data_IF_927802310019
#
_entry.id   IF_927802310019
#
_cell.length_a   1.000
_cell.length_b   1.000
_cell.length_c   1.000
_cell.angle_alpha   90.00
_cell.angle_beta   90.00
_cell.angle_gamma   90.00
#
_symmetry.space_group_name_H-M   'P 1'
#
loop_
_entity.id
_entity.type
_entity.pdbx_description
1 polymer ?
#
# COMPACT_ATOMS: atom_id res chain seq x y z
N UNK A 1 -12.14 15.51 2.24
CA UNK A 1 -12.02 13.74 2.76
C UNK A 1 -11.56 14.01 4.10
N UNK A 2 -12.57 13.55 4.80
CA UNK A 2 -12.37 13.82 6.26
C UNK A 2 -12.44 11.87 7.06
N UNK A 3 -11.53 12.17 7.34
CA UNK A 3 -11.69 10.55 8.23
C UNK A 3 -11.35 10.40 9.45
N UNK A 4 -11.81 9.83 10.34
CA UNK A 4 -11.47 9.66 11.69
C UNK A 4 -10.29 8.89 12.00
N UNK A 5 -9.43 9.72 12.95
CA UNK A 5 -8.10 9.87 12.98
C UNK A 5 -8.18 8.40 14.52
N UNK A 6 -7.53 7.42 14.25
CA UNK A 6 -7.11 6.66 15.04
C UNK A 6 -6.13 7.11 16.54
N UNK A 7 -6.88 7.35 17.76
CA UNK A 7 -6.57 7.63 18.71
C UNK A 7 -6.43 6.21 19.71
N UNK A 8 -6.50 5.49 19.73
CA UNK A 8 -6.62 4.23 20.85
C UNK A 8 -6.58 3.04 20.55
N UNK A 9 -6.01 1.65 21.52
CA UNK A 9 -6.92 0.45 21.18
C UNK A 9 -5.93 -0.18 19.96
N UNK A 10 -4.54 0.31 19.86
CA UNK A 10 -3.64 -0.50 18.60
C UNK A 10 -3.39 -2.03 19.29
N UNK A 11 -3.80 -2.71 18.14
CA UNK A 11 -3.52 -4.26 18.36
C UNK A 11 -2.97 -4.74 17.32
N UNK A 12 -1.77 -6.14 17.31
CA UNK A 12 -1.24 -7.05 16.34
C UNK A 12 -2.86 -7.79 15.89
N UNK A 13 -2.73 -8.45 15.31
CA UNK A 13 -3.35 -9.01 14.32
C UNK A 13 -3.11 -10.22 13.18
N UNK A 14 -2.61 -11.48 13.43
CA UNK A 14 -2.35 -11.90 12.42
C UNK A 14 -2.94 -12.50 11.50
N UNK A 15 -4.37 -12.42 11.60
CA UNK A 15 -5.38 -12.74 10.19
C UNK A 15 -6.48 -12.08 9.84
N UNK A 16 -6.42 -11.75 9.11
CA UNK A 16 -7.82 -10.66 8.67
C UNK A 16 -8.04 -10.66 6.90
N UNK A 17 -8.97 -10.99 6.42
CA UNK A 17 -9.71 -11.10 5.09
C UNK A 17 -9.98 -9.93 4.83
N UNK A 18 -8.76 -9.24 3.78
CA UNK A 18 -8.77 -7.88 3.44
C UNK A 18 -10.41 -7.84 2.48
N UNK A 19 -10.79 -8.74 2.08
CA UNK A 19 -11.74 -8.28 0.87
C UNK A 19 -13.19 -7.71 1.93
N UNK A 20 -13.62 -8.17 3.00
CA UNK A 20 -14.58 -8.28 4.17
C UNK A 20 -14.78 -7.34 5.17
N UNK A 21 -13.46 -6.34 4.88
CA UNK A 21 -13.25 -5.23 5.94
C UNK A 21 -13.61 -4.37 5.28
N UNK A 22 -14.64 -3.06 6.58
CA UNK A 22 -15.77 -2.21 6.35
C UNK A 22 -14.44 -0.65 5.91
N UNK A 23 -14.33 -0.22 5.43
CA UNK A 23 -13.18 0.89 4.93
C UNK A 23 -13.74 2.08 6.38
N UNK A 24 -15.08 2.17 6.36
CA UNK A 24 -15.62 3.35 6.86
C UNK A 24 -16.01 2.80 8.58
N UNK A 25 -15.81 1.29 9.04
CA UNK A 25 -15.70 0.83 10.12
C UNK A 25 -14.95 1.83 11.44
N UNK A 26 -15.77 1.18 12.31
CA UNK A 26 -14.89 2.33 13.53
C UNK A 26 -13.33 1.63 13.58
N UNK A 27 -13.06 0.79 13.19
CA UNK A 27 -11.48 0.42 12.98
C UNK A 27 -10.97 0.27 11.84
N UNK A 28 -9.60 0.89 11.85
CA UNK A 28 -8.57 1.15 10.50
C UNK A 28 -7.85 0.23 11.07
N UNK A 29 -7.39 -0.84 9.83
CA UNK A 29 -6.51 -1.46 9.63
C UNK A 29 -5.11 -1.40 8.77
N UNK A 30 -4.15 -1.36 9.21
CA UNK A 30 -2.60 -1.47 8.45
C UNK A 30 -2.26 -3.11 8.77
N UNK A 31 -1.45 -2.96 6.73
CA UNK A 31 -1.65 -4.18 6.47
C UNK A 31 -0.10 -4.61 6.07
N UNK A 32 0.75 -5.54 6.19
CA UNK A 32 2.10 -5.68 5.49
C UNK A 32 1.88 -6.43 3.91
N UNK A 33 1.87 -6.15 3.08
CA UNK A 33 1.67 -6.97 2.10
C UNK A 33 2.39 -6.93 0.74
N UNK A 34 2.62 -7.92 0.07
CA UNK A 34 3.44 -7.85 -0.72
C UNK A 34 2.52 -7.67 -2.38
N UNK A 35 2.99 -6.41 -2.89
CA UNK A 35 2.51 -6.01 -4.03
C UNK A 35 2.99 -6.42 -5.65
N UNK A 36 2.35 -7.31 -6.56
CA UNK A 36 3.08 -6.95 -7.62
C UNK A 36 2.33 -6.10 -8.68
N UNK A 37 3.53 -4.83 -9.64
CA UNK A 37 3.21 -4.09 -10.42
C UNK A 37 3.17 -5.04 -11.64
N UNK A 38 2.18 -5.00 -12.22
CA UNK A 38 2.22 -5.42 -13.63
C UNK A 38 2.21 -5.02 -15.00
N UNK A 39 3.23 -4.70 -16.13
CA UNK A 39 3.89 -4.67 -16.85
C UNK A 39 3.04 -3.44 -18.15
N UNK A 40 1.07 -4.05 -17.76
CA UNK A 40 0.45 -3.27 -18.52
C UNK A 40 0.17 -1.93 -18.10
N UNK A 41 0.42 -2.10 -17.06
CA UNK A 41 -0.07 -0.44 -15.80
C UNK A 41 1.00 0.07 -16.44
N UNK A 42 2.17 -0.15 -16.56
CA UNK A 42 3.53 0.89 -16.95
C UNK A 42 3.29 2.50 -17.71
N UNK A 43 2.47 1.88 -18.83
CA UNK A 43 2.84 3.27 -19.77
C UNK A 43 1.80 4.13 -18.91
N UNK A 44 0.27 3.59 -18.47
CA UNK A 44 -0.95 4.18 -17.58
C UNK A 44 -0.32 5.12 -16.40
N UNK A 45 0.44 4.53 -15.81
CA UNK A 45 0.82 4.93 -14.82
C UNK A 45 2.33 5.35 -14.69
N UNK A 46 2.61 5.66 -15.75
CA UNK A 46 4.03 6.91 -15.76
C UNK A 46 4.28 8.24 -15.03
N UNK A 47 3.28 8.52 -15.37
CA UNK A 47 3.11 9.70 -14.66
C UNK A 47 3.39 9.93 -13.18
N UNK A 48 2.00 9.22 -12.39
CA UNK A 48 1.63 8.94 -11.15
C UNK A 48 2.02 7.67 -10.33
N UNK A 49 3.41 7.02 -10.51
CA UNK A 49 3.17 5.58 -10.00
C UNK A 49 2.67 5.51 -8.82
N UNK A 50 2.26 4.29 -8.19
CA UNK A 50 1.16 4.18 -7.02
C UNK A 50 2.13 3.36 -5.83
N UNK A 51 1.63 3.49 -4.88
CA UNK A 51 2.91 2.85 -3.44
C UNK A 51 4.48 3.51 -3.75
N UNK A 52 4.31 4.80 -3.27
CA UNK A 52 5.65 5.35 -3.16
C UNK A 52 6.61 5.01 -1.87
N UNK A 53 8.14 4.32 -2.22
CA UNK A 53 8.66 4.01 -1.15
C UNK A 53 9.60 4.59 -0.60
N UNK A 54 10.16 4.52 0.36
CA UNK A 54 11.14 5.04 1.37
C UNK A 54 12.44 4.28 1.01
N UNK A 55 13.51 4.72 0.05
CA UNK A 55 15.15 4.31 -0.50
C UNK A 55 15.97 5.33 -0.96
N UNK A 56 17.12 4.53 -0.87
CA UNK A 56 18.31 5.22 -1.76
C UNK A 56 18.00 5.52 -3.03
N UNK A 57 18.26 6.31 -3.73
CA UNK A 57 18.42 6.65 -5.25
C UNK A 57 19.69 6.22 -5.97
N UNK A 58 20.00 5.64 -7.00
CA UNK A 58 21.30 5.24 -7.28
C UNK A 58 22.06 6.76 -7.09
N UNK A 59 23.31 7.16 -6.41
CA UNK A 59 23.69 8.90 -6.40
C UNK A 59 23.39 9.27 -5.25
N UNK A 60 22.15 8.92 -4.28
CA UNK A 60 22.11 9.69 -3.43
C UNK A 60 22.85 9.22 -1.88
N UNK A 61 22.93 9.68 -0.78
CA UNK A 61 23.54 8.84 0.49
C UNK A 61 22.35 8.88 1.19
N UNK A 62 21.36 9.81 0.91
CA UNK A 62 20.33 9.93 1.80
C UNK A 62 18.95 9.38 1.37
N UNK A 63 18.18 9.00 1.89
CA UNK A 63 16.93 7.89 1.78
C UNK A 63 15.89 9.01 1.22
N UNK A 64 15.25 8.72 0.04
CA UNK A 64 13.81 9.91 -0.50
C UNK A 64 12.72 9.16 -0.60
N UNK A 65 11.54 9.42 -0.84
CA UNK A 65 10.69 9.27 -0.89
C UNK A 65 10.51 8.85 -2.85
N UNK A 66 10.83 7.72 -3.52
CA UNK A 66 10.69 6.76 -4.51
C UNK A 66 9.48 6.64 -5.22
N UNK A 67 8.88 6.95 -6.52
CA UNK A 67 7.48 6.50 -6.74
C UNK A 67 8.11 5.76 -7.91
N UNK A 68 8.75 4.54 -7.87
CA UNK A 68 9.26 3.70 -8.56
C UNK A 68 7.79 2.52 -9.40
N UNK A 69 7.78 1.81 -10.35
CA UNK A 69 7.04 0.74 -10.95
C UNK A 69 7.60 -0.64 -10.53
N UNK A 70 8.52 -0.62 -9.72
CA UNK A 70 8.83 -2.09 -9.06
C UNK A 70 7.89 -2.80 -8.55
N UNK A 71 7.79 -4.18 -8.42
CA UNK A 71 7.14 -4.55 -7.25
C UNK A 71 7.75 -4.23 -5.88
N UNK A 72 6.59 -4.14 -4.93
CA UNK A 72 6.84 -3.78 -3.53
C UNK A 72 6.76 -4.96 -2.29
N UNK A 73 7.65 -4.84 -1.87
CA UNK A 73 8.00 -6.56 -0.95
C UNK A 73 7.66 -5.71 0.67
N UNK A 74 6.92 -6.06 1.24
CA UNK A 74 7.01 -6.01 2.73
C UNK A 74 6.75 -4.55 3.12
N UNK A 75 5.84 -3.91 1.83
CA UNK A 75 4.47 -2.80 1.85
C UNK A 75 4.05 -1.96 3.08
N UNK A 76 3.77 -1.34 4.01
CA UNK A 76 2.58 -1.29 4.88
C UNK A 76 1.59 -0.27 4.38
N UNK A 77 0.64 -0.24 4.43
CA UNK A 77 -0.53 0.66 4.03
C UNK A 77 -2.12 0.53 4.65
N UNK A 78 -2.34 1.14 4.70
CA UNK A 78 -4.18 1.05 5.36
C UNK A 78 -4.82 0.36 4.11
N UNK A 79 -5.84 -0.17 4.94
CA UNK A 79 -7.04 -0.99 4.06
C UNK A 79 -7.68 -0.23 3.02
N UNK A 80 -7.85 0.97 3.10
CA UNK A 80 -8.36 1.83 1.59
C UNK A 80 -7.32 2.28 0.78
N UNK A 81 -6.17 1.98 1.26
CA UNK A 81 -5.06 2.47 0.14
C UNK A 81 -4.68 1.40 -0.72
N UNK A 82 -5.44 0.03 -0.35
CA UNK A 82 -5.13 -1.34 -0.34
C UNK A 82 -6.21 -1.26 -1.55
N UNK A 83 -7.33 -1.14 -0.97
CA UNK A 83 -8.40 -1.05 -1.98
C UNK A 83 -8.67 -0.49 -3.11
N UNK A 84 -8.36 0.77 -2.93
CA UNK A 84 -7.84 1.60 -4.20
C UNK A 84 -6.77 1.25 -5.15
N UNK A 85 -5.40 0.20 -5.03
CA UNK A 85 -4.57 0.02 -5.45
C UNK A 85 -4.90 -1.11 -6.40
N UNK A 86 -5.60 -2.27 -5.39
CA UNK A 86 -6.65 -2.98 -6.25
C UNK A 86 -7.88 -2.50 -7.49
N UNK A 87 -8.28 -1.59 -7.05
CA UNK A 87 -9.14 -1.40 -8.14
C UNK A 87 -8.36 -0.39 -9.36
N UNK A 88 -6.94 -0.08 -8.93
CA UNK A 88 -6.48 0.96 -10.27
C UNK A 88 -5.80 -0.92 -10.79
N UNK A 89 -5.46 -1.49 -10.26
CA UNK A 89 -5.06 -2.90 -10.89
C UNK A 89 -3.58 -3.40 -10.43
N UNK A 90 -3.21 -2.98 -9.76
CA UNK A 90 -2.03 -3.86 -8.33
C UNK A 90 -2.77 -5.05 -7.92
N UNK A 91 -1.62 -6.05 -8.06
CA UNK A 91 -2.01 -7.50 -7.69
C UNK A 91 -1.26 -7.92 -6.42
N UNK A 92 -2.33 -8.05 -5.84
CA UNK A 92 -2.06 -8.68 -4.29
C UNK A 92 -0.97 -10.03 -4.14
N UNK A 93 -0.05 -10.05 -4.04
CA UNK A 93 0.38 -11.53 -3.71
C UNK A 93 0.48 -12.30 -2.65
N UNK A 94 0.92 -11.22 -0.86
CA UNK A 94 0.98 -12.11 0.00
C UNK A 94 0.16 -10.76 1.33
N UNK A 95 -0.26 -11.35 2.23
CA UNK A 95 -0.14 -10.19 3.00
C UNK A 95 0.65 -11.12 4.26
N UNK A 96 0.99 -10.31 5.08
CA UNK A 96 2.08 -11.60 6.57
C UNK A 96 1.26 -10.75 7.24
#
# INVERSE_FOLDING_TARGET
>A
MSQPLPLNNYKWVDFLDVDHIDENGEKGYFLEVDLEYPESLHDYHSDLPLAPEFSVPSGCKEKRLLTTLYPKINYVVHISNLKQYLKLGLVLKKVH
#
